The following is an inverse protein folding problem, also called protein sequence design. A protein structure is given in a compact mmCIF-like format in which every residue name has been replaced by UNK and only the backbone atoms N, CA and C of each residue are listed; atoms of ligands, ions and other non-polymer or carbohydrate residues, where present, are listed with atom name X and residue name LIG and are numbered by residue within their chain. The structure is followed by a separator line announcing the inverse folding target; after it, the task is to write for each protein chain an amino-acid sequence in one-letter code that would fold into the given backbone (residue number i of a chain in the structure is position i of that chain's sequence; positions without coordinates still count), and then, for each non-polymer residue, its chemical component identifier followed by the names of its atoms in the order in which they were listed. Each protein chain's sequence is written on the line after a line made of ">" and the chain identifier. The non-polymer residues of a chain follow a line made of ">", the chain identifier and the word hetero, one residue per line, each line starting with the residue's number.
data_IF_651886322131
#
_entry.id   IF_651886322131
#
_cell.length_a   1.000
_cell.length_b   1.000
_cell.length_c   1.000
_cell.angle_alpha   90.00
_cell.angle_beta   90.00
_cell.angle_gamma   90.00
#
_symmetry.space_group_name_H-M   'P 1'
#
loop_
_entity.id
_entity.type
_entity.pdbx_description
1 polymer ?
#
# COMPACT_ATOMS: atom_id res chain seq x y z
N UNK A 1 -13.28 -2.20 -29.59
CA UNK A 1 -11.98 -3.42 -29.85
C UNK A 1 -12.36 -4.70 -29.13
N UNK A 2 -12.55 -5.92 -29.19
CA UNK A 2 -12.96 -7.01 -28.91
C UNK A 2 -11.51 -7.95 -27.66
N UNK A 3 -11.56 -7.73 -26.38
CA UNK A 3 -10.55 -7.86 -25.86
C UNK A 3 -9.81 -9.77 -26.29
N UNK A 4 -8.98 -9.89 -26.80
CA UNK A 4 -8.66 -11.17 -26.76
C UNK A 4 -8.48 -11.68 -25.78
N UNK A 5 -9.14 -12.75 -25.86
CA UNK A 5 -9.13 -13.75 -24.54
C UNK A 5 -7.83 -15.20 -24.84
N UNK A 6 -7.19 -15.46 -23.98
CA UNK A 6 -6.15 -16.71 -25.24
C UNK A 6 -6.52 -17.76 -23.90
N UNK A 7 -6.53 -19.22 -24.06
CA UNK A 7 -6.52 -20.39 -23.58
C UNK A 7 -5.72 -20.17 -22.26
N UNK A 8 -6.49 -21.44 -21.54
CA UNK A 8 -5.68 -22.16 -20.12
C UNK A 8 -4.44 -22.46 -20.60
N UNK A 9 -4.37 -23.33 -21.74
CA UNK A 9 -3.17 -23.84 -21.54
C UNK A 9 -2.05 -23.02 -22.45
N UNK A 10 -2.01 -21.54 -23.01
CA UNK A 10 -1.28 -20.78 -23.58
C UNK A 10 -0.56 -19.79 -22.33
N UNK A 11 -1.92 -19.54 -21.52
CA UNK A 11 -1.81 -18.81 -19.83
C UNK A 11 -0.60 -19.99 -18.97
N UNK A 12 -1.10 -21.02 -19.09
CA UNK A 12 -0.02 -21.85 -18.27
C UNK A 12 1.39 -21.88 -18.53
N UNK A 13 1.96 -22.13 -19.72
CA UNK A 13 2.59 -22.07 -20.66
C UNK A 13 3.67 -20.59 -20.47
N UNK A 14 2.89 -19.55 -20.40
CA UNK A 14 3.52 -18.12 -20.34
C UNK A 14 3.50 -17.48 -18.94
N UNK A 15 3.27 -18.55 -18.28
CA UNK A 15 3.36 -18.18 -16.32
C UNK A 15 4.27 -19.43 -15.95
N UNK A 16 4.51 -20.41 -16.62
CA UNK A 16 5.33 -21.51 -16.45
C UNK A 16 4.75 -22.55 -15.12
N UNK A 17 3.52 -22.60 -15.45
CA UNK A 17 2.59 -23.18 -14.46
C UNK A 17 1.53 -24.38 -15.24
N UNK A 18 1.30 -25.12 -14.17
CA UNK A 18 0.03 -26.36 -14.70
C UNK A 18 -1.07 -25.44 -15.14
N UNK A 19 -1.65 -25.87 -15.79
CA UNK A 19 -3.20 -25.83 -16.20
C UNK A 19 -4.34 -25.55 -14.97
N UNK A 20 -4.07 -26.33 -14.20
CA UNK A 20 -4.58 -26.40 -12.87
C UNK A 20 -4.32 -25.19 -11.93
N UNK A 21 -3.37 -24.89 -11.80
CA UNK A 21 -2.79 -23.98 -11.42
C UNK A 21 -3.41 -22.42 -11.47
N UNK A 22 -3.39 -22.24 -13.20
CA UNK A 22 -4.11 -21.05 -13.32
C UNK A 22 -5.27 -20.98 -13.40
N UNK A 23 -6.57 -22.14 -13.30
CA UNK A 23 -7.55 -22.29 -13.22
C UNK A 23 -7.53 -21.85 -11.57
N UNK A 24 -7.14 -22.32 -10.87
CA UNK A 24 -6.67 -22.14 -9.42
C UNK A 24 -6.78 -20.42 -9.14
N UNK A 25 -5.73 -19.84 -9.81
CA UNK A 25 -5.27 -18.45 -9.68
C UNK A 25 -6.94 -17.65 -10.15
N UNK A 26 -7.09 -18.21 -11.14
CA UNK A 26 -8.68 -17.47 -11.83
C UNK A 26 -9.88 -17.25 -10.68
N UNK A 27 -10.06 -18.94 -9.60
CA UNK A 27 -11.10 -19.18 -8.80
C UNK A 27 -10.67 -18.07 -7.14
N UNK A 28 -9.18 -17.97 -7.49
CA UNK A 28 -8.89 -16.87 -6.38
C UNK A 28 -8.99 -15.18 -6.69
N UNK A 29 -9.68 -15.36 -8.16
CA UNK A 29 -9.59 -13.69 -8.76
C UNK A 29 -8.39 -13.17 -9.12
N UNK A 30 -7.43 -13.73 -9.37
CA UNK A 30 -6.12 -12.98 -9.58
C UNK A 30 -6.14 -13.25 -11.22
N UNK A 31 -6.63 -13.37 -11.19
CA UNK A 31 -7.19 -13.44 -13.02
C UNK A 31 -8.32 -13.68 -13.66
N UNK A 32 -8.60 -13.04 -14.34
CA UNK A 32 -10.34 -12.69 -15.20
C UNK A 32 -9.73 -13.67 -16.32
N UNK A 33 -11.12 -14.37 -16.66
CA UNK A 33 -11.93 -15.28 -17.66
C UNK A 33 -13.21 -15.52 -17.92
N UNK A 34 -13.37 -15.92 -18.76
CA UNK A 34 -15.28 -16.31 -19.16
C UNK A 34 -14.56 -17.72 -19.81
N UNK A 35 -16.12 -18.54 -19.83
CA UNK A 35 -16.15 -20.16 -20.13
C UNK A 35 -16.75 -19.84 -21.55
N UNK A 36 -16.18 -20.91 -22.60
CA UNK A 36 -16.63 -20.49 -23.72
C UNK A 36 -16.83 -21.72 -24.45
N UNK A 37 -18.01 -22.44 -24.87
CA UNK A 37 -18.15 -23.68 -25.64
C UNK A 37 -17.15 -23.15 -26.93
N UNK A 38 -16.15 -24.53 -26.93
CA UNK A 38 -15.43 -24.83 -28.12
C UNK A 38 -15.59 -26.14 -28.63
N UNK A 39 -16.55 -26.40 -29.66
CA UNK A 39 -16.95 -27.60 -30.31
C UNK A 39 -18.03 -28.24 -29.50
N UNK A 40 -18.51 -27.68 -28.35
CA UNK A 40 -19.15 -28.47 -27.31
C UNK A 40 -18.79 -28.79 -26.01
N UNK A 41 -17.32 -28.66 -26.15
CA UNK A 41 -16.57 -28.48 -24.78
C UNK A 41 -16.47 -27.23 -24.05
N UNK A 42 -17.00 -27.07 -23.06
CA UNK A 42 -16.71 -25.91 -22.21
C UNK A 42 -15.03 -25.54 -21.56
N UNK A 43 -14.53 -24.70 -21.93
CA UNK A 43 -13.37 -23.98 -21.91
C UNK A 43 -13.20 -22.80 -21.35
N UNK A 44 -12.16 -22.72 -20.61
CA UNK A 44 -12.02 -21.48 -19.96
C UNK A 44 -11.16 -20.40 -20.62
N UNK A 45 -11.61 -19.26 -21.05
CA UNK A 45 -10.61 -18.50 -21.80
C UNK A 45 -10.34 -17.27 -20.96
N UNK A 46 -8.85 -16.78 -20.67
CA UNK A 46 -8.12 -15.82 -19.73
C UNK A 46 -8.04 -14.68 -20.74
N UNK A 47 -8.08 -13.46 -20.19
CA UNK A 47 -7.97 -12.37 -19.78
C UNK A 47 -6.39 -11.81 -19.84
N UNK A 48 -5.58 -11.58 -20.97
CA UNK A 48 -3.99 -11.34 -20.71
C UNK A 48 -3.78 -10.48 -19.90
N UNK A 49 -2.74 -10.57 -18.74
CA UNK A 49 -2.57 -9.53 -17.52
C UNK A 49 -1.30 -9.48 -18.17
N UNK A 50 -0.30 -8.81 -17.50
CA UNK A 50 1.29 -7.93 -17.32
C UNK A 50 1.81 -9.27 -17.73
N UNK A 51 1.80 -9.73 -16.88
CA UNK A 51 2.37 -10.83 -16.31
C UNK A 51 2.54 -12.08 -17.78
N UNK A 52 0.93 -12.51 -18.29
CA UNK A 52 0.96 -13.17 -19.14
C UNK A 52 1.66 -13.07 -20.40
N UNK A 53 1.00 -11.36 -20.51
CA UNK A 53 1.56 -10.79 -21.86
C UNK A 53 3.61 -11.03 -22.05
N UNK A 54 4.32 -10.23 -21.10
CA UNK A 54 5.52 -10.51 -20.46
C UNK A 54 6.15 -12.25 -20.78
N UNK A 55 4.96 -13.33 -20.21
CA UNK A 55 5.48 -14.24 -20.39
C UNK A 55 5.38 -15.15 -22.10
N UNK A 56 4.19 -14.76 -22.75
CA UNK A 56 4.21 -14.89 -23.83
C UNK A 56 5.32 -14.17 -24.97
N UNK A 57 5.78 -13.19 -24.76
CA UNK A 57 7.14 -12.64 -25.41
C UNK A 57 8.17 -13.45 -25.18
N UNK A 58 8.65 -13.78 -23.64
CA UNK A 58 9.22 -14.86 -23.80
C UNK A 58 9.67 -15.75 -24.52
N UNK A 59 8.21 -16.95 -24.87
CA UNK A 59 8.16 -17.65 -25.62
C UNK A 59 8.09 -17.09 -26.98
N UNK A 60 8.22 -16.65 -27.63
CA UNK A 60 8.13 -16.03 -28.79
C UNK A 60 6.72 -16.34 -29.70
N UNK A 61 5.36 -16.54 -28.30
CA UNK A 61 4.03 -16.88 -29.40
C UNK A 61 3.71 -15.79 -30.54
N UNK A 62 3.48 -16.70 -31.32
CA UNK A 62 2.78 -15.45 -32.46
C UNK A 62 1.34 -14.48 -32.07
N UNK A 63 1.14 -14.95 -31.05
CA UNK A 63 -0.06 -14.48 -30.36
C UNK A 63 -0.01 -12.98 -29.85
N UNK A 64 1.82 -12.84 -29.67
CA UNK A 64 1.73 -11.56 -28.80
C UNK A 64 1.75 -10.65 -30.31
N UNK A 65 2.16 -10.97 -31.19
CA UNK A 65 2.47 -9.89 -32.24
C UNK A 65 1.18 -9.32 -32.83
N UNK A 66 -0.44 -10.44 -32.61
CA UNK A 66 -2.06 -10.19 -32.51
C UNK A 66 -2.34 -9.41 -31.53
N UNK A 67 -1.93 -9.74 -30.28
CA UNK A 67 -2.67 -9.03 -28.96
C UNK A 67 -1.65 -7.61 -28.83
N UNK A 68 -0.47 -7.34 -29.57
CA UNK A 68 -0.30 -6.11 -29.62
C UNK A 68 -0.08 -5.20 -30.87
N UNK A 69 -1.19 -5.87 -31.54
CA UNK A 69 -0.96 -6.01 -33.07
C UNK A 69 -2.20 -4.39 -33.16
N UNK A 70 -1.81 -3.28 -33.43
CA UNK A 70 -2.18 -1.95 -33.48
C UNK A 70 -1.40 -0.27 -33.34
N UNK A 71 -0.98 -0.68 -32.10
CA UNK A 71 -0.21 0.37 -31.26
C UNK A 71 1.38 0.99 -31.44
N UNK A 72 2.14 -0.09 -32.12
CA UNK A 72 3.64 0.49 -32.03
C UNK A 72 4.12 0.84 -33.56
N UNK A 73 2.85 1.35 -34.60
CA UNK A 73 4.03 1.57 -35.41
C UNK A 73 3.74 3.20 -35.45
N UNK A 74 3.38 3.87 -34.68
CA UNK A 74 3.31 5.67 -34.47
C UNK A 74 3.79 6.44 -33.44
N UNK A 75 4.81 5.57 -32.75
CA UNK A 75 5.73 6.65 -31.69
C UNK A 75 6.86 6.61 -31.68
N UNK A 76 7.27 6.36 -32.73
CA UNK A 76 9.18 6.29 -33.29
C UNK A 76 9.79 7.49 -32.92
N UNK A 77 9.15 8.93 -32.61
CA UNK A 77 9.57 9.85 -32.10
C UNK A 77 9.51 10.37 -30.91
N UNK A 78 8.62 10.09 -30.02
CA UNK A 78 8.17 10.28 -28.80
C UNK A 78 9.21 9.07 -27.74
N UNK A 79 9.36 8.13 -28.15
CA UNK A 79 9.90 7.26 -27.37
C UNK A 79 11.39 7.48 -27.49
N UNK A 80 12.50 8.17 -28.20
CA UNK A 80 13.97 8.59 -27.56
C UNK A 80 13.63 9.83 -26.72
N UNK A 81 12.55 10.60 -26.55
CA UNK A 81 12.51 11.95 -25.73
C UNK A 81 12.01 11.27 -24.38
N UNK A 82 11.36 9.96 -24.45
CA UNK A 82 10.99 9.45 -22.88
C UNK A 82 12.53 8.82 -22.55
N UNK A 83 13.14 7.96 -23.26
CA UNK A 83 14.33 7.26 -22.81
C UNK A 83 15.94 8.14 -22.44
N UNK A 84 15.48 9.65 -22.81
CA UNK A 84 16.78 10.85 -22.61
C UNK A 84 15.99 11.51 -20.98
N UNK A 85 14.57 11.68 -21.25
CA UNK A 85 14.45 11.55 -19.89
C UNK A 85 14.06 11.14 -18.92
N UNK A 86 14.32 9.49 -18.76
CA UNK A 86 14.53 8.74 -17.74
C UNK A 86 15.58 8.61 -17.42
N UNK A 87 16.86 8.42 -18.67
CA UNK A 87 18.20 8.85 -18.10
C UNK A 87 18.43 10.28 -16.92
N UNK A 88 17.53 11.33 -17.28
CA UNK A 88 18.09 12.81 -16.18
C UNK A 88 17.45 11.81 -14.82
N UNK A 89 16.49 11.68 -14.89
CA UNK A 89 15.66 11.31 -13.98
C UNK A 89 16.24 10.29 -12.80
N UNK A 90 17.36 8.81 -13.68
CA UNK A 90 18.16 8.64 -13.11
C UNK A 90 19.15 9.12 -11.96
N UNK A 91 19.79 10.08 -13.14
CA UNK A 91 20.66 11.31 -12.69
C UNK A 91 20.38 11.62 -11.77
N UNK A 92 19.44 12.49 -11.14
CA UNK A 92 18.68 13.36 -9.95
C UNK A 92 18.43 12.94 -9.12
N UNK A 93 17.74 11.18 -9.33
CA UNK A 93 17.64 10.12 -8.17
C UNK A 93 19.07 9.56 -7.52
N UNK A 94 19.68 9.45 -8.35
CA UNK A 94 21.13 9.01 -7.86
C UNK A 94 22.02 9.74 -7.07
N UNK A 95 21.39 11.32 -7.86
CA UNK A 95 22.58 12.83 -7.05
C UNK A 95 21.55 13.17 -5.57
N UNK A 96 20.51 13.20 -5.51
CA UNK A 96 19.30 12.94 -4.41
C UNK A 96 19.39 11.69 -3.24
N UNK A 97 20.18 10.27 -3.95
CA UNK A 97 20.52 9.32 -3.23
C UNK A 97 21.92 9.12 -2.30
N UNK A 98 22.67 10.07 -3.18
CA UNK A 98 24.33 10.56 -2.65
C UNK A 98 24.35 11.81 -1.60
N UNK A 99 23.38 12.68 -1.86
CA UNK A 99 22.87 14.25 -0.62
C UNK A 99 22.29 13.47 0.30
N UNK A 100 21.55 12.78 0.87
CA UNK A 100 20.63 11.59 1.92
C UNK A 100 21.18 10.84 2.69
N UNK A 101 22.55 10.09 2.31
CA UNK A 101 22.91 8.87 3.21
C UNK A 101 24.18 9.33 3.71
N UNK A 102 23.65 10.46 4.98
CA UNK A 102 24.60 10.12 6.23
C UNK A 102 23.44 10.46 7.32
N UNK A 103 23.00 8.91 7.41
CA UNK A 103 22.17 8.30 9.00
C UNK A 103 23.57 7.42 9.31
N UNK A 104 23.89 7.44 11.09
CA UNK A 104 24.70 6.79 11.34
C UNK A 104 23.95 5.67 11.61
N UNK A 105 24.39 4.18 11.19
CA UNK A 105 24.21 2.62 11.01
C UNK A 105 23.89 2.46 12.45
N UNK A 106 22.90 1.87 12.94
CA UNK A 106 22.67 1.23 14.46
C UNK A 106 23.11 -0.36 14.30
N UNK A 107 23.52 -0.81 15.53
CA UNK A 107 24.25 -1.50 15.21
C UNK A 107 23.77 -2.66 15.08
N UNK A 108 23.91 -4.00 14.35
CA UNK A 108 23.70 -5.42 14.27
C UNK A 108 22.91 -5.86 15.18
N UNK A 109 22.17 -6.49 15.60
CA UNK A 109 21.56 -7.26 16.54
C UNK A 109 21.16 -8.76 15.80
N UNK A 110 22.17 -9.86 15.82
CA UNK A 110 21.63 -11.04 15.24
C UNK A 110 20.34 -11.81 15.98
N UNK A 111 19.34 -11.64 15.69
CA UNK A 111 18.06 -12.63 15.98
C UNK A 111 17.60 -13.33 15.37
N UNK A 112 18.16 -14.97 16.19
CA UNK A 112 18.25 -16.07 15.67
C UNK A 112 17.23 -16.46 15.57
N UNK A 113 17.32 -17.30 13.80
CA UNK A 113 15.87 -18.40 13.24
C UNK A 113 15.99 -19.35 13.46
N UNK A 114 15.21 -19.84 14.70
CA UNK A 114 14.67 -21.14 15.11
C UNK A 114 13.95 -21.82 13.97
N UNK A 115 14.57 -22.85 13.02
CA UNK A 115 13.87 -23.28 12.16
C UNK A 115 13.20 -25.16 13.15
N UNK A 116 12.04 -24.91 13.38
CA UNK A 116 11.05 -26.01 13.59
C UNK A 116 10.55 -26.80 12.96
N UNK A 117 11.75 -27.71 11.98
CA UNK A 117 11.13 -28.80 11.86
C UNK A 117 10.49 -29.97 12.55
N UNK A 118 9.47 -29.83 12.93
CA UNK A 118 8.78 -31.15 13.35
C UNK A 118 8.51 -32.38 12.64
N UNK A 119 9.17 -33.08 11.62
CA UNK A 119 8.32 -33.87 10.66
C UNK A 119 7.41 -34.78 11.64
N UNK A 120 6.32 -34.93 11.07
CA UNK A 120 5.55 -35.39 11.64
C UNK A 120 5.58 -36.75 10.75
N UNK A 121 6.31 -37.78 11.60
CA UNK A 121 6.20 -39.57 11.23
C UNK A 121 4.62 -40.44 11.71
N UNK A 122 3.87 -40.26 10.69
CA UNK A 122 2.97 -41.37 10.79
C UNK A 122 3.32 -42.76 10.69
N UNK A 123 3.38 -43.93 11.56
CA UNK A 123 3.89 -44.79 11.33
C UNK A 123 2.19 -45.78 11.94
N UNK A 124 1.81 -45.96 10.51
CA UNK A 124 0.41 -47.28 10.98
C UNK A 124 1.54 -48.17 10.89
N UNK A 125 1.49 -48.73 12.24
CA UNK A 125 1.85 -50.42 11.85
C UNK A 125 0.70 -50.97 12.12
N UNK A 126 0.29 -51.35 10.90
CA UNK A 126 -1.17 -52.26 11.16
C UNK A 126 -0.93 -53.66 12.11
N UNK A 127 -1.98 -54.08 12.51
CA UNK A 127 -2.37 -54.76 13.51
C UNK A 127 -2.31 -56.20 13.01
N UNK A 128 -1.10 -57.52 13.01
CA UNK A 128 -1.69 -58.35 12.41
C UNK A 128 -1.55 -59.56 13.52
N UNK A 129 -2.94 -59.66 13.68
CA UNK A 129 -3.65 -60.37 14.42
C UNK A 129 -3.54 -62.06 14.43
N UNK A 130 -2.30 -62.92 14.40
CA UNK A 130 -2.65 -64.07 14.07
C UNK A 130 -3.35 -65.18 14.90
N UNK A 131 -4.21 -65.49 14.56
CA UNK A 131 -5.36 -66.44 15.48
C UNK A 131 -4.64 -67.64 15.11
N UNK A 132 -4.15 -67.99 16.28
CA UNK A 132 -3.10 -69.90 16.26
C UNK A 132 -4.65 -70.99 16.61
N UNK A 133 -4.87 -71.63 15.46
CA UNK A 133 -6.27 -72.48 15.56
C UNK A 133 -5.55 -73.88 16.44
N UNK A 134 -6.97 -73.80 17.51
CA UNK A 134 -6.54 -75.14 18.29
C UNK A 134 -6.28 -76.02 17.51
N UNK A 135 -5.80 -77.49 18.16
CA UNK A 135 -5.26 -78.66 17.59
C UNK A 135 -5.82 -79.30 19.11
N UNK A 136 -7.28 -80.04 18.97
CA UNK A 136 -7.63 -81.09 19.83
C UNK A 136 -7.12 -82.49 19.07
N UNK A 137 -6.27 -83.37 19.79
CA UNK A 137 -5.88 -84.45 19.26
C UNK A 137 -6.94 -85.20 20.59
N UNK A 138 -8.32 -85.69 20.69
CA UNK A 138 -8.41 -86.69 21.09
C UNK A 138 -8.25 -88.04 20.99
N UNK A 139 -7.37 -88.76 21.71
CA UNK A 139 -7.00 -90.58 20.77
C UNK A 139 -7.89 -91.07 22.07
N UNK A 140 -8.57 -91.78 22.11
CA UNK A 140 -10.02 -92.36 22.42
C UNK A 140 -8.34 -93.74 21.79
N UNK A 141 -8.08 -94.23 23.18
CA UNK A 141 -7.45 -95.55 22.54
C UNK A 141 -8.21 -97.03 24.04
N UNK A 142 -9.42 -97.59 23.21
CA UNK A 142 -10.36 -98.58 23.62
C UNK A 142 -8.92 -99.23 23.45
N UNK A 143 -8.51 -100.02 24.47
CA UNK A 143 -7.80 -101.49 24.43
C UNK A 143 -8.79 -102.95 25.27
N UNK A 144 -9.29 -102.99 24.74
CA UNK A 144 -9.98 -104.44 24.86
C UNK A 144 -8.98 -105.69 25.27
N UNK A 145 -8.60 -106.42 26.25
CA UNK A 145 -7.47 -107.22 26.69
C UNK A 145 -8.62 -108.07 27.18
N UNK A 146 -8.93 -109.32 26.51
CA UNK A 146 -9.32 -110.65 26.56
C UNK A 146 -8.97 -111.25 28.30
N UNK A 147 -10.28 -111.37 28.64
CA UNK A 147 -10.14 -112.69 29.99
C UNK A 147 -9.62 -113.88 29.11
N UNK A 148 -8.57 -113.92 30.15
CA UNK A 148 -7.77 -115.70 30.04
C UNK A 148 -7.23 -116.81 30.73
N UNK A 149 -8.20 -117.68 31.54
CA UNK A 149 -7.75 -118.69 32.30
C UNK A 149 -7.71 -118.76 33.27
N UNK A 150 -7.99 -119.33 34.58
CA UNK A 150 -7.15 -119.53 36.12
C UNK A 150 -6.28 -120.75 35.56
N UNK A 151 -5.56 -120.69 36.26
CA UNK A 151 -4.58 -122.18 36.71
C UNK A 151 -4.15 -121.64 38.27
N UNK A 152 -4.59 -122.69 39.18
CA UNK A 152 -4.34 -122.99 39.96
C UNK A 152 -3.06 -122.82 41.29
N UNK A 153 -3.13 -121.79 41.55
CA UNK A 153 -1.75 -121.35 42.75
C UNK A 153 -1.17 -122.75 44.11
N UNK A 154 -0.05 -122.92 44.21
CA UNK A 154 0.64 -122.98 44.90
C UNK A 154 0.94 -122.00 46.50
N UNK A 155 0.41 -122.51 47.68
CA UNK A 155 0.72 -121.97 48.98
C UNK A 155 2.32 -121.25 49.16
N UNK A 156 2.91 -120.67 48.98
CA UNK A 156 4.00 -120.25 49.55
C UNK A 156 4.58 -119.05 49.10
N UNK A 157 4.09 -118.00 47.68
CA UNK A 157 4.63 -117.02 47.15
C UNK A 157 3.75 -115.81 47.39
N UNK A 158 2.43 -116.07 48.11
CA UNK A 158 1.61 -114.81 48.24
C UNK A 158 1.64 -113.81 49.02
N UNK A 159 2.68 -114.26 49.67
CA UNK A 159 3.32 -112.91 50.79
C UNK A 159 4.04 -111.79 50.44
N UNK A 160 5.08 -112.40 49.28
CA UNK A 160 5.69 -111.66 48.46
C UNK A 160 5.10 -110.41 47.82
N UNK A 161 4.43 -111.10 47.26
CA UNK A 161 2.97 -110.35 46.34
C UNK A 161 2.68 -109.37 46.81
N UNK A 162 2.28 -110.19 47.91
CA UNK A 162 0.98 -108.57 48.43
C UNK A 162 2.20 -107.88 49.27
N UNK A 163 3.14 -107.98 49.74
CA UNK A 163 4.28 -107.03 50.12
C UNK A 163 4.84 -105.75 49.17
N UNK A 164 5.24 -106.58 47.66
CA UNK A 164 5.20 -105.56 46.30
C UNK A 164 3.79 -105.04 46.14
N UNK A 165 2.56 -105.04 46.32
CA UNK A 165 1.42 -104.51 45.87
C UNK A 165 1.63 -103.45 47.30
N UNK A 166 1.30 -103.66 48.17
CA UNK A 166 1.16 -102.70 49.59
C UNK A 166 2.20 -101.80 49.42
N UNK A 167 3.19 -101.72 48.95
CA UNK A 167 4.43 -101.00 48.43
C UNK A 167 3.89 -99.54 47.07
N UNK A 168 3.58 -100.83 46.51
CA UNK A 168 3.29 -99.87 44.99
C UNK A 168 1.34 -99.34 45.79
N UNK A 169 0.92 -99.66 46.18
CA UNK A 169 -0.39 -98.59 46.48
C UNK A 169 -0.06 -97.67 47.49
N UNK A 170 1.28 -97.56 48.60
CA UNK A 170 1.84 -97.23 49.06
C UNK A 170 2.68 -95.66 48.39
N UNK A 171 3.66 -96.02 47.28
CA UNK A 171 3.60 -95.11 46.23
C UNK A 171 2.73 -94.20 45.18
N UNK A 172 1.88 -95.02 45.06
CA UNK A 172 0.56 -94.22 44.25
C UNK A 172 -0.32 -93.28 45.38
N UNK A 173 -0.86 -93.59 46.03
CA UNK A 173 -0.72 -92.95 47.45
C UNK A 173 -0.06 -91.31 47.52
N UNK A 174 1.04 -91.51 47.39
CA UNK A 174 1.94 -90.18 47.87
C UNK A 174 1.70 -89.58 46.29
N UNK A 175 2.18 -90.09 45.09
CA UNK A 175 1.95 -89.67 43.74
C UNK A 175 0.14 -88.85 43.74
N UNK A 176 -0.51 -89.35 44.50
CA UNK A 176 -1.60 -89.04 44.13
C UNK A 176 -1.71 -87.76 45.14
N UNK A 177 -1.51 -87.84 46.38
CA UNK A 177 -1.22 -87.10 47.15
C UNK A 177 -0.64 -85.77 46.47
N UNK A 178 0.23 -85.62 46.17
CA UNK A 178 1.42 -84.64 45.22
C UNK A 178 0.59 -83.95 44.44
N UNK A 179 -0.05 -85.25 43.26
CA UNK A 179 -0.99 -84.46 42.16
C UNK A 179 -2.36 -83.79 42.74
N UNK A 180 -2.83 -84.06 44.16
CA UNK A 180 -3.76 -82.81 44.54
C UNK A 180 -3.15 -82.00 45.43
N UNK A 181 -2.12 -81.53 45.40
CA UNK A 181 -1.55 -80.05 45.98
C UNK A 181 -0.98 -79.67 44.99
N UNK A 182 -0.99 -80.20 43.58
CA UNK A 182 -0.47 -79.44 42.82
C UNK A 182 -1.57 -78.81 42.04
N UNK A 183 -2.68 -79.71 41.91
CA UNK A 183 -4.31 -79.22 41.33
C UNK A 183 -4.30 -77.89 42.10
N UNK A 184 -4.49 -78.07 43.16
CA UNK A 184 -4.66 -76.89 44.79
C UNK A 184 -3.82 -75.60 44.34
N UNK A 185 -2.99 -76.09 44.20
CA UNK A 185 -1.94 -74.61 43.89
C UNK A 185 -2.25 -74.06 42.60
N UNK A 186 -2.90 -74.97 41.66
CA UNK A 186 -2.97 -74.43 40.07
C UNK A 186 -4.09 -73.73 40.07
N UNK A 187 -5.23 -74.16 40.91
CA UNK A 187 -6.64 -73.62 41.07
C UNK A 187 -6.24 -71.99 42.14
N UNK A 188 -5.46 -71.87 42.69
CA UNK A 188 -5.60 -70.52 42.98
C UNK A 188 -4.66 -69.48 42.58
N UNK A 189 -3.72 -70.44 41.73
CA UNK A 189 -3.33 -68.69 41.26
C UNK A 189 -4.28 -68.77 39.24
N UNK A 190 -5.07 -70.11 39.31
CA UNK A 190 -6.17 -69.17 38.28
C UNK A 190 -7.31 -68.88 38.96
N UNK A 191 -7.80 -68.86 40.29
CA UNK A 191 -8.65 -67.72 41.31
C UNK A 191 -8.25 -66.30 40.57
N UNK A 192 -6.77 -66.32 41.61
CA UNK A 192 -5.43 -65.26 41.63
C UNK A 192 -5.55 -63.96 39.90
N UNK A 193 -5.08 -65.18 39.39
CA UNK A 193 -5.83 -64.60 37.54
C UNK A 193 -7.12 -64.19 37.02
N UNK A 194 -7.95 -64.81 37.76
CA UNK A 194 -9.43 -64.28 37.45
C UNK A 194 -9.92 -63.02 37.88
N UNK A 195 -9.22 -62.72 39.50
CA UNK A 195 -9.68 -61.86 40.24
C UNK A 195 -8.90 -60.56 39.37
N UNK A 196 -7.58 -60.77 38.90
CA UNK A 196 -6.91 -59.61 38.35
C UNK A 196 -7.29 -59.15 36.78
N UNK A 197 -7.63 -60.49 35.83
CA UNK A 197 -8.42 -60.55 34.49
C UNK A 197 -9.91 -59.50 35.00
N UNK A 198 -10.40 -59.48 36.11
CA UNK A 198 -11.98 -58.61 36.43
C UNK A 198 -11.72 -56.88 36.92
N UNK A 199 -10.27 -57.18 37.21
CA UNK A 199 -9.95 -55.45 38.11
C UNK A 199 -9.16 -54.84 36.66
N UNK A 200 -9.04 -55.80 35.71
CA UNK A 200 -8.56 -55.04 34.61
C UNK A 200 -9.19 -53.85 33.65
N UNK A 201 -10.63 -54.41 33.50
CA UNK A 201 -11.67 -53.53 32.61
C UNK A 201 -12.11 -52.27 33.49
N UNK A 202 -12.12 -52.14 34.86
CA UNK A 202 -12.15 -50.92 35.51
C UNK A 202 -10.92 -50.02 36.12
N UNK A 203 -9.59 -50.71 35.63
CA UNK A 203 -8.38 -49.73 35.38
C UNK A 203 -8.34 -49.23 33.98
N UNK A 204 -8.88 -49.97 32.89
CA UNK A 204 -8.87 -49.32 31.50
C UNK A 204 -10.12 -48.07 31.33
N UNK A 205 -11.24 -48.21 32.09
CA UNK A 205 -12.07 -46.96 32.33
C UNK A 205 -11.79 -46.31 32.97
N UNK A 206 -11.01 -46.37 34.33
CA UNK A 206 -10.79 -45.06 35.13
C UNK A 206 -9.01 -44.18 34.04
N UNK A 207 -8.66 -44.57 33.66
CA UNK A 207 -7.04 -44.20 32.72
C UNK A 207 -8.15 -43.66 31.21
N UNK A 208 -9.39 -44.30 30.80
CA UNK A 208 -10.06 -43.38 30.00
C UNK A 208 -10.56 -42.11 30.06
N UNK A 209 -11.48 -42.28 31.38
CA UNK A 209 -12.06 -41.36 32.25
C UNK A 209 -10.88 -39.89 32.26
N UNK A 210 -10.04 -40.67 32.67
CA UNK A 210 -9.00 -39.16 33.10
C UNK A 210 -7.99 -38.34 31.77
N UNK A 211 -8.26 -39.53 31.11
CA UNK A 211 -7.91 -39.18 29.62
C UNK A 211 -8.95 -38.18 29.02
N UNK A 212 -10.02 -38.57 29.03
CA UNK A 212 -10.67 -37.31 28.57
C UNK A 212 -11.39 -36.32 29.51
N UNK A 213 -10.90 -36.77 30.78
CA UNK A 213 -10.77 -35.51 31.30
C UNK A 213 -9.75 -34.25 31.08
N UNK A 214 -8.60 -34.92 30.71
CA UNK A 214 -7.64 -34.08 30.68
C UNK A 214 -7.76 -33.54 29.15
N UNK A 215 -8.19 -34.14 28.24
CA UNK A 215 -8.62 -33.85 26.42
C UNK A 215 -9.19 -32.36 26.74
N UNK A 216 -10.71 -32.14 27.74
CA UNK A 216 -11.49 -31.37 27.93
C UNK A 216 -10.87 -30.41 28.78
N UNK A 217 -10.27 -30.51 29.42
CA UNK A 217 -9.26 -29.43 29.94
C UNK A 217 -8.62 -28.58 28.91
N UNK A 218 -7.28 -29.56 28.27
CA UNK A 218 -7.17 -28.85 27.37
C UNK A 218 -7.80 -27.99 26.27
N UNK A 219 -8.64 -28.57 25.86
CA UNK A 219 -9.88 -27.90 25.01
C UNK A 219 -10.05 -26.67 25.68
N UNK A 220 -10.73 -26.68 26.47
CA UNK A 220 -11.24 -25.12 27.21
C UNK A 220 -9.66 -24.03 27.47
N UNK A 221 -8.35 -25.04 27.56
CA UNK A 221 -7.32 -23.93 27.89
C UNK A 221 -7.05 -23.62 25.87
N UNK A 222 -7.20 -24.28 25.24
CA UNK A 222 -6.75 -23.46 23.65
C UNK A 222 -8.33 -22.92 23.75
N UNK A 223 -9.01 -23.15 24.23
CA UNK A 223 -10.19 -21.59 23.83
C UNK A 223 -9.89 -20.89 24.71
N UNK A 224 -9.60 -20.55 25.36
CA UNK A 224 -8.92 -19.39 26.19
C UNK A 224 -7.93 -18.61 25.41
N UNK A 225 -7.24 -19.33 25.13
CA UNK A 225 -5.73 -19.03 24.83
C UNK A 225 -6.25 -18.46 23.19
N UNK A 226 -7.32 -19.04 22.30
CA UNK A 226 -7.76 -18.40 20.88
C UNK A 226 -8.85 -17.06 21.11
N UNK A 227 -9.30 -17.42 22.37
CA UNK A 227 -10.26 -15.62 22.31
C UNK A 227 -9.45 -14.56 22.85
N UNK A 228 -8.22 -15.22 23.65
CA UNK A 228 -7.11 -14.22 24.25
C UNK A 228 -6.58 -13.43 22.69
N UNK A 229 -6.11 -14.61 21.61
CA UNK A 229 -5.33 -14.34 20.72
C UNK A 229 -6.46 -13.30 19.46
N UNK A 230 -7.76 -13.66 19.83
CA UNK A 230 -8.40 -12.71 19.04
C UNK A 230 -8.76 -11.17 19.19
N UNK A 231 -8.77 -10.91 20.23
CA UNK A 231 -8.55 -10.15 21.38
C UNK A 231 -7.71 -8.90 21.30
N UNK A 232 -6.52 -9.67 21.29
CA UNK A 232 -5.22 -9.20 20.72
C UNK A 232 -5.20 -8.36 19.58
N UNK A 233 -5.49 -9.59 18.06
CA UNK A 233 -6.56 -8.67 17.03
C UNK A 233 -6.54 -7.56 16.88
N UNK A 234 -7.60 -7.44 17.49
CA UNK A 234 -8.50 -6.43 17.45
C UNK A 234 -7.81 -5.37 18.12
N UNK A 235 -7.01 -5.58 18.91
CA UNK A 235 -6.27 -4.20 19.76
C UNK A 235 -5.34 -4.29 18.76
N UNK A 236 -4.55 -4.77 17.96
CA UNK A 236 -4.06 -4.21 16.66
C UNK A 236 -4.78 -3.67 15.81
N UNK A 237 -5.54 -3.88 15.54
CA UNK A 237 -6.39 -3.17 14.66
C UNK A 237 -7.29 -2.62 14.89
N UNK A 238 -7.01 -2.19 15.72
CA UNK A 238 -7.90 -0.59 16.56
C UNK A 238 -6.63 0.35 16.36
N UNK A 239 -5.64 -0.30 17.04
CA UNK A 239 -4.03 0.45 17.11
C UNK A 239 -4.21 1.17 15.76
N UNK A 240 -3.78 0.22 14.94
CA UNK A 240 -3.35 0.54 13.28
C UNK A 240 -4.94 1.89 12.40
N UNK A 241 -6.19 1.24 12.90
CA UNK A 241 -7.24 2.94 12.60
C UNK A 241 -6.84 3.62 13.47
N UNK A 242 -6.39 3.73 14.73
CA UNK A 242 -5.97 5.34 15.15
C UNK A 242 -5.06 5.69 14.46
N UNK A 243 -3.86 4.98 13.87
CA UNK A 243 -2.67 5.50 13.02
C UNK A 243 -3.23 5.92 12.01
N UNK A 244 -3.93 5.40 11.42
CA UNK A 244 -4.33 5.79 9.76
C UNK A 244 -5.37 7.16 9.90
N UNK A 245 -6.15 7.14 11.60
CA UNK A 245 -6.52 8.53 11.34
C UNK A 245 -5.58 9.69 11.92
N UNK A 246 -5.30 9.23 12.45
CA UNK A 246 -4.05 10.30 12.73
C UNK A 246 -3.21 11.04 11.75
N UNK A 247 -3.06 9.89 10.96
CA UNK A 247 -2.12 10.40 9.25
C UNK A 247 -3.20 11.04 8.39
N UNK A 248 -4.58 10.86 8.44
CA UNK A 248 -5.44 11.30 7.79
C UNK A 248 -5.30 12.72 8.36
N UNK A 249 -5.35 12.51 9.47
CA UNK A 249 -5.92 14.52 9.94
C UNK A 249 -4.38 14.92 9.84
N UNK A 250 -3.40 14.54 9.77
CA UNK A 250 -2.07 15.54 9.46
C UNK A 250 -2.07 15.72 8.47
N UNK A 251 -2.49 14.90 7.03
CA UNK A 251 -2.46 15.58 5.79
C UNK A 251 -3.43 16.50 5.92
N UNK A 252 -4.96 16.26 6.21
CA UNK A 252 -5.74 17.48 6.23
C UNK A 252 -5.16 18.83 6.70
N UNK A 253 -4.77 18.73 7.94
CA UNK A 253 -3.91 20.49 8.02
C UNK A 253 -2.43 20.42 7.45
N UNK A 254 -2.04 19.56 6.83
CA UNK A 254 -1.30 19.90 5.64
C UNK A 254 -1.64 20.99 4.56
N UNK A 255 -2.79 20.40 4.22
CA UNK A 255 -3.48 20.69 2.87
C UNK A 255 -4.12 22.55 3.41
N UNK A 256 -4.72 22.72 4.68
CA UNK A 256 -5.17 23.79 5.12
C UNK A 256 -3.77 25.05 4.78
N UNK A 257 -2.63 24.53 5.80
CA UNK A 257 -1.46 25.19 6.08
C UNK A 257 -0.90 25.38 4.50
N UNK A 258 -1.36 24.74 3.36
CA UNK A 258 -0.63 25.04 2.13
C UNK A 258 -1.86 25.91 1.10
N UNK A 259 -3.22 25.94 1.56
CA UNK A 259 -4.17 26.43 1.15
C UNK A 259 -4.00 28.12 1.63
N UNK A 260 -3.64 28.22 2.59
CA UNK A 260 -3.25 29.04 3.32
C UNK A 260 -2.28 30.19 2.68
N UNK A 261 -0.86 29.51 2.56
CA UNK A 261 0.62 30.04 1.91
C UNK A 261 -0.12 30.48 0.71
N UNK A 262 -1.27 29.21 -0.41
CA UNK A 262 -1.33 29.63 -1.76
C UNK A 262 -1.95 31.61 -1.38
N UNK A 263 -3.19 31.76 -0.73
CA UNK A 263 -4.36 32.57 -0.53
C UNK A 263 -3.14 34.03 -0.49
N UNK A 264 -1.81 33.82 0.64
CA UNK A 264 -0.99 34.51 1.05
C UNK A 264 -0.22 35.30 -0.59
N UNK A 265 0.09 33.73 -1.11
CA UNK A 265 0.92 34.23 -2.42
C UNK A 265 -0.17 35.00 -3.33
N UNK A 266 -1.26 34.96 -3.58
CA UNK A 266 -2.48 35.87 -4.26
C UNK A 266 -2.66 37.14 -3.94
N UNK A 267 -2.61 37.31 -2.58
CA UNK A 267 -2.73 38.38 -1.85
C UNK A 267 -1.48 39.35 -1.86
N UNK A 268 -0.25 38.82 -2.14
CA UNK A 268 1.35 39.72 -2.68
C UNK A 268 1.11 39.87 -3.95
N UNK A 269 0.66 39.13 -4.74
CA UNK A 269 0.40 39.47 -6.11
C UNK A 269 -0.48 40.75 -6.36
N UNK A 270 -1.83 40.62 -5.93
CA UNK A 270 -2.65 41.60 -6.21
C UNK A 270 -2.22 43.02 -5.35
N UNK A 271 -1.36 43.02 -4.51
CA UNK A 271 -0.94 44.09 -3.48
C UNK A 271 0.04 44.44 -4.61
N UNK A 272 1.20 43.79 -5.16
CA UNK A 272 2.17 44.58 -5.98
C UNK A 272 1.91 44.96 -7.76
N UNK A 273 0.44 44.00 -8.13
CA UNK A 273 -0.09 44.90 -9.23
C UNK A 273 -0.81 46.24 -8.54
N UNK A 274 -1.59 46.42 -7.73
CA UNK A 274 -1.83 47.61 -7.22
C UNK A 274 -1.32 48.69 -7.06
N UNK A 275 0.16 48.63 -6.69
CA UNK A 275 1.20 49.18 -6.74
C UNK A 275 1.94 49.44 -8.02
N UNK A 276 2.05 48.62 -8.96
CA UNK A 276 1.87 49.32 -9.88
C UNK A 276 1.36 50.15 -11.10
N UNK A 277 -0.16 49.80 -10.87
CA UNK A 277 -1.46 51.05 -10.87
C UNK A 277 -1.13 52.34 -10.64
N UNK A 278 -0.62 52.19 -9.29
CA UNK A 278 -0.67 53.74 -8.25
C UNK A 278 0.87 54.29 -8.93
N UNK A 279 2.09 53.70 -9.48
CA UNK A 279 3.24 53.84 -10.04
C UNK A 279 2.78 54.72 -11.46
N UNK A 280 1.43 53.77 -11.94
CA UNK A 280 1.35 54.21 -13.48
C UNK A 280 0.26 55.60 -13.16
N UNK A 281 -0.11 55.41 -12.82
CA UNK A 281 -1.40 56.83 -12.38
C UNK A 281 -0.69 57.64 -12.04
N UNK A 282 0.65 57.73 -11.02
CA UNK A 282 1.64 58.69 -10.70
C UNK A 282 2.47 59.66 -11.81
N UNK A 283 2.70 58.95 -12.75
CA UNK A 283 3.19 59.00 -13.90
C UNK A 283 2.64 60.30 -15.06
N UNK A 284 1.00 59.15 -15.08
CA UNK A 284 0.19 59.98 -15.57
C UNK A 284 -0.33 61.42 -15.02
N UNK A 285 0.07 61.44 -13.21
CA UNK A 285 -0.41 62.59 -13.28
C UNK A 285 0.90 63.84 -13.37
N UNK A 286 1.79 63.66 -13.32
CA UNK A 286 3.24 64.09 -13.53
C UNK A 286 3.43 64.55 -15.10
N UNK A 287 2.76 64.21 -15.71
CA UNK A 287 3.00 64.41 -17.05
C UNK A 287 1.92 65.27 -17.43
N UNK A 288 1.11 65.23 -16.22
CA UNK A 288 -0.57 66.52 -16.60
C UNK A 288 -0.34 67.76 -15.88
N UNK A 289 0.97 67.49 -15.00
CA UNK A 289 1.06 68.50 -13.71
C UNK A 289 2.13 69.24 -15.15
N UNK A 290 2.88 68.96 -15.52
CA UNK A 290 3.95 69.43 -16.85
C UNK A 290 3.63 69.92 -17.77
N UNK A 291 2.56 69.22 -18.06
CA UNK A 291 1.69 70.11 -19.55
C UNK A 291 0.75 71.17 -18.70
N UNK A 292 0.69 71.26 -17.65
CA UNK A 292 -0.82 72.29 -16.96
C UNK A 292 0.46 73.42 -16.97
N UNK A 293 1.82 73.25 -16.39
CA UNK A 293 2.80 74.43 -15.82
C UNK A 293 3.28 74.68 -17.50
N UNK A 294 3.34 74.08 -18.30
CA UNK A 294 3.71 74.72 -20.12
C UNK A 294 2.11 75.76 -20.53
N UNK A 295 1.58 74.82 -20.57
CA UNK A 295 0.19 75.36 -20.92
C UNK A 295 0.00 77.25 -20.18
N UNK A 296 0.29 77.61 -18.78
CA UNK A 296 0.51 77.81 -17.59
C UNK A 296 1.25 78.88 -18.30
N UNK A 297 2.41 78.89 -18.48
CA UNK A 297 3.73 79.52 -19.36
C UNK A 297 3.21 79.63 -20.63
N UNK A 298 2.69 79.35 -21.20
CA UNK A 298 2.50 79.48 -23.18
C UNK A 298 1.20 80.79 -22.32
N UNK A 299 -0.12 80.70 -21.86
CA UNK A 299 -0.93 81.75 -21.61
C UNK A 299 -0.47 83.08 -20.87
N UNK A 300 1.10 82.75 -20.45
CA UNK A 300 1.57 83.89 -19.47
C UNK A 300 2.05 84.89 -20.49
N UNK A 301 3.18 84.19 -21.13
CA UNK A 301 3.58 84.49 -22.58
C UNK A 301 2.73 85.08 -23.61
N UNK A 302 1.75 84.55 -23.90
CA UNK A 302 1.01 85.64 -25.14
C UNK A 302 0.48 86.78 -24.20
N UNK A 303 0.02 86.24 -22.90
CA UNK A 303 -0.75 87.83 -22.30
C UNK A 303 0.04 88.45 -22.18
N UNK A 304 1.59 88.58 -21.96
CA UNK A 304 2.51 89.56 -22.09
C UNK A 304 2.78 90.07 -23.56
N UNK A 305 2.79 89.39 -24.34
CA UNK A 305 2.84 90.14 -25.77
C UNK A 305 1.50 90.93 -25.70
N UNK A 306 0.47 90.51 -25.22
CA UNK A 306 -0.83 90.97 -25.27
C UNK A 306 -0.40 92.44 -25.04
N UNK A 307 0.29 92.66 -23.79
CA UNK A 307 0.35 94.10 -22.94
C UNK A 307 1.35 94.58 -24.20
N UNK A 308 2.71 93.89 -24.68
CA UNK A 308 3.68 95.01 -25.55
C UNK A 308 2.51 95.48 -26.62
N UNK A 309 2.08 94.44 -27.54
CA UNK A 309 1.34 95.22 -28.10
C UNK A 309 0.01 96.49 -27.91
N UNK A 310 -0.36 96.33 -26.58
CA UNK A 310 -1.09 97.73 -26.55
C UNK A 310 -0.11 98.42 -25.82
N UNK A 311 0.89 98.65 -25.36
CA UNK A 311 1.89 99.35 -25.02
C UNK A 311 2.25 100.02 -26.20
N UNK A 312 2.79 99.34 -27.31
CA UNK A 312 2.77 99.67 -28.79
C UNK A 312 1.99 100.45 -29.40
N UNK A 313 0.78 100.40 -29.49
CA UNK A 313 -0.53 101.09 -29.91
C UNK A 313 -1.00 102.08 -29.09
N UNK A 314 -0.81 102.42 -28.04
CA UNK A 314 -1.11 103.44 -26.88
C UNK A 314 0.18 104.46 -27.89
N UNK A 315 1.41 104.18 -27.53
CA UNK A 315 2.69 105.11 -28.02
C UNK A 315 2.19 105.15 -29.73
N UNK A 316 1.87 104.61 -30.51
CA UNK A 316 1.54 104.99 -32.15
C UNK A 316 0.53 105.91 -32.29
N UNK A 317 -0.65 105.71 -30.75
CA UNK A 317 -1.41 106.59 -30.96
C UNK A 317 -1.09 107.64 -30.31
N UNK A 318 -0.23 107.82 -29.53
CA UNK A 318 0.17 109.10 -28.65
C UNK A 318 0.96 110.13 -30.07
N UNK A 319 1.56 109.01 -31.34
CA UNK A 319 2.33 109.51 -32.42
C UNK A 319 1.98 110.05 -32.91
N UNK A 320 0.62 109.95 -33.60
CA UNK A 320 -0.31 110.04 -33.97
C UNK A 320 -1.34 111.56 -33.86
N UNK A 321 -1.45 111.24 -32.79
CA UNK A 321 -1.76 112.76 -31.96
C UNK A 321 -0.62 113.71 -31.79
N UNK A 322 0.41 113.57 -31.49
CA UNK A 322 1.36 114.44 -31.81
C UNK A 322 1.49 114.68 -33.31
N UNK A 323 1.85 114.23 -33.79
CA UNK A 323 1.84 114.72 -35.70
C UNK A 323 0.14 115.33 -35.87
N UNK A 324 -1.01 114.70 -35.28
CA UNK A 324 -1.76 115.85 -35.95
C UNK A 324 -1.61 117.14 -35.00
N UNK A 325 -1.24 117.22 -34.00
CA UNK A 325 -0.88 119.02 -33.13
C UNK A 325 -0.14 119.50 -33.62
N UNK A 326 1.31 118.72 -34.33
CA UNK A 326 2.12 119.55 -35.21
C UNK A 326 1.48 119.88 -36.62
N UNK A 327 0.41 119.19 -37.32
CA UNK A 327 -0.51 119.44 -38.58
C UNK A 327 -1.32 120.69 -38.12
N UNK A 328 -1.91 120.73 -36.86
CA UNK A 328 -2.89 121.44 -36.90
C UNK A 328 -2.58 122.91 -36.09
N UNK A 329 -0.82 123.03 -35.59
CA UNK A 329 -0.24 123.81 -35.63
C UNK A 329 -0.19 124.96 -37.08
N UNK A 330 1.06 124.21 -37.80
CA UNK A 330 1.05 124.53 -39.25
C UNK A 330 -0.20 124.92 -39.50
N UNK A 331 -1.27 124.15 -40.01
CA UNK A 331 -2.72 124.99 -40.14
C UNK A 331 -3.19 126.06 -39.65
N UNK A 332 -2.70 126.39 -38.25
CA UNK A 332 -3.14 128.00 -37.51
C UNK A 332 -1.76 128.62 -38.18
N UNK A 333 -0.45 128.35 -38.23
CA UNK A 333 0.44 129.22 -38.98
C UNK A 333 0.19 129.73 -40.13
N UNK A 334 -0.48 128.79 -41.34
CA UNK A 334 -1.06 129.03 -42.20
C UNK A 334 -2.43 129.81 -42.20
N UNK A 335 -3.29 129.67 -41.96
CA UNK A 335 -4.39 130.24 -41.49
C UNK A 335 -4.34 131.75 -40.25
N UNK A 336 -3.43 131.85 -40.34
CA UNK A 336 -2.93 133.26 -39.75
C UNK A 336 -2.79 134.06 -40.70
N UNK A 337 -3.50 135.65 -40.95
CA UNK A 337 -4.08 136.25 -42.02
C UNK A 337 -2.75 136.72 -42.56
N UNK A 338 -2.32 136.51 -43.98
CA UNK A 338 -0.70 136.85 -44.39
C UNK A 338 -0.57 138.47 -43.82
N UNK A 339 -1.36 139.43 -43.58
CA UNK A 339 -1.38 140.94 -43.49
C UNK A 339 -0.65 140.94 -41.38
N UNK A 340 -0.52 139.95 -40.45
CA UNK A 340 -0.39 140.20 -39.58
C UNK A 340 1.09 139.03 -39.37
N UNK A 341 1.85 138.54 -40.31
CA UNK A 341 3.11 138.01 -40.56
C UNK A 341 4.25 139.37 -40.80
N UNK A 342 3.23 140.80 -41.18
CA UNK A 342 3.99 141.70 -41.87
C UNK A 342 4.67 142.21 -40.79
N UNK A 343 3.74 142.14 -39.59
CA UNK A 343 3.59 143.37 -38.40
C UNK A 343 4.64 143.01 -36.99
N UNK A 344 5.15 141.87 -37.36
CA UNK A 344 6.02 141.25 -36.22
C UNK A 344 7.46 141.56 -36.32
N UNK A 345 7.74 142.13 -37.12
CA UNK A 345 9.07 142.66 -37.28
C UNK A 345 9.85 144.31 -36.74
N UNK A 346 8.42 144.49 -35.97
CA UNK A 346 9.19 146.18 -35.12
C UNK A 346 8.91 145.58 -33.43
N UNK A 347 9.79 144.80 -32.99
CA UNK A 347 10.19 145.35 -31.56
C UNK A 347 11.59 144.63 -30.67
N UNK A 348 12.06 145.24 -30.13
CA UNK A 348 13.41 145.33 -29.46
C UNK A 348 13.65 144.32 -28.04
N UNK A 349 14.90 144.36 -27.97
CA UNK A 349 15.52 143.59 -26.57
C UNK A 349 14.83 144.31 -25.36
N UNK A 350 14.47 143.01 -24.13
CA UNK A 350 14.61 144.03 -23.09
C UNK A 350 15.64 142.67 -21.86
N UNK A 351 16.07 142.64 -21.43
CA UNK A 351 16.49 141.71 -19.93
C UNK A 351 15.85 141.38 -19.02
N UNK A 352 15.89 140.18 -18.63
CA UNK A 352 16.18 140.49 -17.08
C UNK A 352 15.86 139.04 -16.57
N UNK A 353 16.96 139.00 -15.37
CA UNK A 353 16.82 138.14 -14.12
C UNK A 353 16.90 136.38 -13.77
N UNK A 354 18.01 136.40 -13.48
CA UNK A 354 18.42 134.67 -12.33
C UNK A 354 18.25 133.14 -12.70
#
# INVERSE_FOLDING_TARGET
>A
MGIRTISVREAAEALDLSPRAVLYRREKGKLKGILVKNNGIDEYRIYPNKEIIEGLKRIGSPLVAELLGEEESGTGQAESEVETLTARLEELEAAFKRSSVEEPRPRDQKEARIDDDSDHIDVDVDIVGESISSNEGTAESDSKISEGSEAEAKPGVNGIVDEIWNNLIARYQVVIGEKDQIIGALQEQLEEKDRQLKLLPDKQASEIEEARRRADEERKNAERNARELEQERQRREEERAKGDAERARAEEKARQVEEERLRAEEEKKNVELKELEIQALKKQVEVMSSLKESTEASRLAVEEELQRTKVEKEEKERAVQEELKTLAKKLEELERPWYKKWFSWQQPVDDTQH
#
